data_IF_906887508420
#
_entry.id   IF_906887508420
#
_cell.length_a   1.000
_cell.length_b   1.000
_cell.length_c   1.000
_cell.angle_alpha   90.00
_cell.angle_beta   90.00
_cell.angle_gamma   90.00
#
_symmetry.space_group_name_H-M   'P 1'
#
loop_
_entity.id
_entity.type
_entity.pdbx_description
1 polymer ?
#
# COMPACT_ATOMS: atom_id res chain seq x y z
N UNK A 1 -11.15 4.25 7.24
CA UNK A 1 -10.69 3.64 6.36
C UNK A 1 -10.33 2.14 5.90
N UNK A 2 -10.47 2.15 4.33
CA UNK A 2 -10.32 0.74 4.20
C UNK A 2 -9.11 0.62 2.98
N UNK A 3 -8.70 -0.70 3.03
CA UNK A 3 -7.25 -0.70 1.67
C UNK A 3 -7.60 -2.15 1.37
N UNK A 4 -6.52 -2.31 0.24
CA UNK A 4 -6.73 -2.79 -0.71
C UNK A 4 -5.10 -2.62 -1.46
N UNK A 5 -4.41 -4.03 -1.25
CA UNK A 5 -3.15 -4.89 -1.48
C UNK A 5 -4.05 -5.59 -2.83
N UNK A 6 -2.70 -5.04 -4.34
CA UNK A 6 -2.95 -6.04 -5.11
C UNK A 6 -1.03 -6.62 -5.54
N UNK A 7 -0.87 -7.51 -6.09
CA UNK A 7 0.54 -8.25 -6.67
C UNK A 7 0.20 -9.14 -7.67
N UNK A 8 1.36 -8.59 -8.17
CA UNK A 8 1.20 -9.80 -9.43
C UNK A 8 2.76 -9.69 -10.07
N UNK A 9 3.11 -10.88 -10.70
CA UNK A 9 4.27 -11.44 -10.63
C UNK A 9 4.22 -10.86 -12.28
N UNK A 10 5.66 -10.17 -12.47
CA UNK A 10 6.49 -9.75 -13.83
C UNK A 10 6.34 -11.09 -14.57
N UNK A 11 6.51 -10.94 -15.95
CA UNK A 11 6.78 -11.90 -16.63
C UNK A 11 8.47 -12.37 -16.62
N UNK A 12 8.85 -10.77 -17.12
CA UNK A 12 10.24 -10.32 -16.97
C UNK A 12 10.72 -9.61 -16.23
N UNK A 13 11.75 -9.87 -15.15
CA UNK A 13 12.57 -8.49 -14.61
C UNK A 13 13.03 -7.24 -14.89
N UNK A 14 13.01 -7.55 -16.08
CA UNK A 14 13.23 -5.90 -17.28
C UNK A 14 12.06 -4.98 -17.30
N UNK A 15 10.80 -5.53 -16.82
CA UNK A 15 9.50 -5.26 -17.23
C UNK A 15 9.17 -4.09 -16.32
N UNK A 16 9.95 -4.24 -15.41
CA UNK A 16 9.67 -3.48 -14.43
C UNK A 16 9.51 -1.75 -14.62
N UNK A 17 10.60 -1.09 -15.73
CA UNK A 17 10.11 0.60 -15.71
C UNK A 17 8.78 0.42 -16.43
N UNK A 18 8.93 -0.34 -17.43
CA UNK A 18 7.15 0.10 -18.38
C UNK A 18 6.22 -0.09 -17.62
N UNK A 19 5.90 -1.51 -16.27
CA UNK A 19 5.09 -1.82 -15.59
C UNK A 19 4.96 -0.56 -14.91
N UNK A 20 5.94 0.20 -14.00
CA UNK A 20 5.55 1.26 -13.46
C UNK A 20 5.18 2.58 -14.34
N UNK A 21 5.62 2.59 -15.40
CA UNK A 21 4.93 3.42 -16.20
C UNK A 21 3.42 3.46 -16.61
N UNK A 22 3.37 2.16 -16.97
CA UNK A 22 1.46 2.07 -17.63
C UNK A 22 1.10 2.37 -16.22
N UNK A 23 1.17 1.70 -14.65
CA UNK A 23 0.82 2.13 -13.66
C UNK A 23 0.51 3.29 -13.13
N UNK A 24 1.52 4.51 -13.58
CA UNK A 24 1.50 5.64 -13.19
C UNK A 24 0.77 6.49 -14.03
N UNK A 25 0.52 5.92 -15.51
CA UNK A 25 -0.22 6.70 -16.58
C UNK A 25 -1.61 6.45 -16.78
N UNK A 26 -1.80 4.87 -16.24
CA UNK A 26 -3.29 4.45 -16.44
C UNK A 26 -3.71 4.12 -15.19
N UNK A 27 -3.36 3.60 -14.19
CA UNK A 27 -3.90 3.42 -13.12
C UNK A 27 -3.78 4.19 -12.19
N UNK A 28 -3.20 4.83 -11.78
CA UNK A 28 -3.23 6.00 -10.98
C UNK A 28 -4.24 7.06 -11.04
N UNK A 29 -4.50 7.12 -12.60
CA UNK A 29 -5.66 8.28 -12.70
C UNK A 29 -6.91 7.60 -12.41
N UNK A 30 -7.35 6.32 -12.45
CA UNK A 30 -8.08 5.52 -12.26
C UNK A 30 -8.58 5.79 -10.78
N UNK A 31 -7.45 5.45 -10.02
CA UNK A 31 -7.81 5.09 -8.84
C UNK A 31 -8.05 6.57 -7.93
N UNK A 32 -7.78 7.93 -8.61
CA UNK A 32 -8.03 8.91 -8.04
C UNK A 32 -8.69 9.97 -8.49
N UNK A 33 -9.66 9.07 -9.35
CA UNK A 33 -10.95 9.78 -9.74
C UNK A 33 -11.71 9.65 -9.31
N UNK A 34 -11.73 8.38 -8.13
CA UNK A 34 -12.72 7.41 -7.11
C UNK A 34 -13.19 8.65 -6.06
N UNK A 35 -14.35 8.14 -5.44
CA UNK A 35 -14.52 9.01 -4.44
C UNK A 35 -13.83 8.15 -3.04
N UNK A 36 -13.27 9.17 -2.55
CA UNK A 36 -13.08 8.62 -1.20
C UNK A 36 -11.19 7.97 -1.27
N UNK A 37 -11.06 7.83 -2.52
CA UNK A 37 -9.29 8.18 -2.41
C UNK A 37 -8.44 9.07 -1.60
N UNK A 38 -7.51 7.97 -1.18
CA UNK A 38 -6.92 8.78 -0.04
C UNK A 38 -5.40 8.60 -0.30
N UNK A 39 -4.69 7.86 -0.68
CA UNK A 39 -3.41 7.09 -0.91
C UNK A 39 -3.31 5.90 -2.22
N UNK A 40 -2.19 5.57 -2.53
CA UNK A 40 -1.96 4.65 -3.44
C UNK A 40 -0.19 4.72 -3.09
N UNK A 41 0.03 3.94 -2.87
CA UNK A 41 1.61 3.16 -3.21
C UNK A 41 1.93 2.04 -4.13
N UNK A 42 2.75 2.72 -5.02
CA UNK A 42 3.03 1.88 -5.95
C UNK A 42 4.20 1.10 -6.33
N UNK A 43 4.88 0.10 -6.18
CA UNK A 43 6.82 -0.15 -6.38
C UNK A 43 6.53 -2.14 -7.22
N UNK A 44 7.97 -1.69 -7.59
CA UNK A 44 7.90 -3.42 -7.82
C UNK A 44 8.89 -3.85 -6.78
N UNK A 45 8.40 -4.97 -6.63
CA UNK A 45 9.15 -5.47 -5.47
C UNK A 45 10.83 -6.48 -6.00
N UNK A 46 11.71 -6.71 -5.34
CA UNK A 46 13.10 -7.93 -5.57
C UNK A 46 12.33 -8.94 -6.22
N UNK A 47 11.34 -9.90 -5.55
CA UNK A 47 10.74 -10.70 -6.37
C UNK A 47 10.41 -10.59 -7.56
N UNK A 48 10.82 -9.16 -8.41
CA UNK A 48 10.03 -8.96 -9.73
C UNK A 48 8.12 -8.91 -9.57
N UNK A 49 7.64 -8.25 -8.83
CA UNK A 49 6.20 -8.25 -8.41
C UNK A 49 5.98 -6.81 -8.44
N UNK A 50 4.96 -6.65 -9.19
CA UNK A 50 4.12 -5.05 -9.32
C UNK A 50 3.59 -5.09 -8.20
N UNK A 51 3.92 -4.35 -6.90
CA UNK A 51 2.71 -4.17 -5.47
C UNK A 51 2.14 -2.94 -5.73
N UNK A 52 1.17 -2.81 -5.64
CA UNK A 52 0.03 -1.73 -5.12
C UNK A 52 -0.41 -1.86 -3.88
N UNK A 53 -0.39 -0.81 -3.34
CA UNK A 53 -1.67 -0.53 -1.86
C UNK A 53 -2.43 0.46 -1.81
N UNK A 54 -3.69 0.47 -2.25
CA UNK A 54 -4.39 1.75 -2.23
C UNK A 54 -5.58 1.77 -0.93
N UNK A 55 -5.65 3.11 -0.71
CA UNK A 55 -5.99 3.56 0.54
C UNK A 55 -7.81 4.39 0.47
N UNK A 56 -8.92 3.98 1.02
CA UNK A 56 -9.74 4.62 0.68
C UNK A 56 -10.70 4.79 2.40
N UNK A 57 -11.58 6.10 1.62
CA UNK A 57 -12.66 6.31 3.03
C UNK A 57 -13.32 4.87 3.49
N UNK A 58 -13.73 3.79 2.60
CA UNK A 58 -14.63 3.16 2.51
C UNK A 58 -14.71 1.46 1.83
N UNK A 59 -15.37 0.56 2.02
CA UNK A 59 -15.23 -0.33 1.16
C UNK A 59 -15.50 -0.19 0.17
N UNK A 60 -16.73 0.25 -0.24
CA UNK A 60 -17.79 0.45 -1.33
C UNK A 60 -16.82 0.77 -2.42
N UNK A 61 -16.50 2.64 -2.39
CA UNK A 61 -15.09 3.08 -3.24
C UNK A 61 -14.29 2.56 -3.67
N UNK A 62 -13.13 1.68 -2.64
CA UNK A 62 -12.17 0.67 -2.75
C UNK A 62 -12.19 -0.18 -3.59
N UNK A 63 -14.01 -1.46 -3.55
CA UNK A 63 -14.01 -2.19 -4.45
C UNK A 63 -14.29 -1.34 -5.99
N UNK A 64 -15.63 -0.58 -6.56
CA UNK A 64 -15.40 -0.13 -7.20
C UNK A 64 -14.31 0.23 -8.19
N UNK A 65 -12.67 1.11 -7.51
CA UNK A 65 -12.11 1.30 -8.12
C UNK A 65 -11.03 -0.02 -8.57
N UNK A 66 -11.41 -1.05 -7.37
CA UNK A 66 -10.37 -2.25 -7.77
C UNK A 66 -11.17 -3.24 -8.99
N UNK A 67 -12.58 -3.10 -9.59
CA UNK A 67 -13.42 -3.35 -10.72
C UNK A 67 -12.86 -2.66 -11.70
N UNK A 68 -12.14 -1.52 -11.60
CA UNK A 68 -12.00 -0.31 -12.92
C UNK A 68 -10.57 -0.94 -13.49
N UNK A 69 -9.81 -0.92 -11.91
CA UNK A 69 -8.07 -1.53 -12.24
C UNK A 69 -8.06 -2.81 -12.61
N UNK A 70 -8.74 -3.74 -12.34
CA UNK A 70 -8.84 -5.38 -12.99
C UNK A 70 -9.25 -5.25 -14.55
N UNK A 71 -10.54 -4.44 -14.83
CA UNK A 71 -10.66 -4.08 -16.76
C UNK A 71 -9.67 -3.85 -17.01
N UNK A 72 -9.14 -2.26 -16.72
CA UNK A 72 -7.92 -1.85 -17.07
C UNK A 72 -6.97 -2.55 -17.71
N UNK A 73 -6.66 -2.86 -16.27
CA UNK A 73 -5.06 -3.90 -16.12
C UNK A 73 -5.24 -5.61 -17.46
N UNK A 74 -6.75 -5.94 -17.54
CA UNK A 74 -6.90 -7.05 -18.25
C UNK A 74 -6.69 -6.29 -19.75
N UNK A 75 -6.68 -5.65 -20.33
CA UNK A 75 -6.55 -4.91 -21.32
C UNK A 75 -4.66 -4.50 -21.38
N UNK A 76 -4.31 -3.79 -20.23
CA UNK A 76 -3.07 -2.93 -20.98
C UNK A 76 -1.84 -3.34 -20.10
N UNK A 77 -2.17 -4.55 -19.36
CA UNK A 77 -0.76 -5.29 -18.44
C UNK A 77 -0.69 -6.96 -18.93
N UNK A 78 -1.54 -7.33 -19.62
CA UNK A 78 -1.44 -9.13 -20.03
C UNK A 78 0.03 -9.03 -20.14
N UNK A 79 0.60 -8.76 -20.81
CA UNK A 79 1.58 -8.64 -21.70
C UNK A 79 2.99 -8.72 -20.46
N UNK A 80 2.43 -8.31 -19.47
CA UNK A 80 3.51 -7.93 -18.07
C UNK A 80 3.51 -8.63 -17.42
N UNK A 81 1.96 -8.63 -16.79
CA UNK A 81 1.39 -10.01 -15.53
C UNK A 81 0.04 -10.49 -16.45
N UNK A 82 0.26 -11.56 -16.69
CA UNK A 82 -0.76 -12.70 -17.21
C UNK A 82 -1.44 -13.28 -16.26
N UNK A 83 -1.02 -13.50 -15.20
CA UNK A 83 -1.79 -13.78 -14.27
C UNK A 83 -2.48 -12.98 -12.96
N UNK A 84 -3.21 -13.95 -12.65
CA UNK A 84 -4.23 -13.28 -12.08
C UNK A 84 -3.66 -12.65 -10.74
N UNK A 85 -4.16 -11.60 -10.67
CA UNK A 85 -3.20 -11.01 -8.97
C UNK A 85 -3.50 -11.58 -7.42
N UNK A 86 -2.66 -11.47 -6.99
CA UNK A 86 -3.17 -11.58 -5.48
C UNK A 86 -3.59 -10.42 -5.17
N UNK A 87 -4.74 -10.54 -4.29
CA UNK A 87 -5.58 -9.64 -3.77
C UNK A 87 -5.90 -9.47 -2.28
N UNK A 88 -5.42 -8.71 -1.39
CA UNK A 88 -5.95 -8.61 0.09
C UNK A 88 -6.77 -7.42 0.27
N UNK A 89 -7.91 -7.36 0.91
CA UNK A 89 -8.06 -6.09 1.60
C UNK A 89 -9.31 -5.97 2.61
N UNK A 90 -8.98 -5.67 3.32
CA UNK A 90 -9.95 -4.99 4.47
C UNK A 90 -10.28 -3.49 5.13
N UNK A 91 -11.12 -3.57 6.39
CA UNK A 91 -10.96 -2.36 7.08
C UNK A 91 -9.41 -2.66 7.64
N UNK A 92 -9.17 -1.09 7.69
CA UNK A 92 -7.56 -0.43 8.07
C UNK A 92 -8.33 -0.51 10.22
N UNK A 93 -7.22 -1.26 10.47
CA UNK A 93 -7.72 -1.22 11.90
C UNK A 93 -6.51 -0.50 12.96
N UNK A 94 -5.51 -0.35 12.34
CA UNK A 94 -4.51 0.59 13.16
C UNK A 94 -3.77 1.45 11.96
N UNK A 95 -3.28 2.51 11.99
CA UNK A 95 -2.67 3.71 11.03
C UNK A 95 -2.08 4.80 12.01
N UNK A 96 -0.69 5.00 11.88
CA UNK A 96 -0.15 5.61 12.49
C UNK A 96 0.67 6.70 10.99
N UNK A 97 0.85 7.91 11.28
CA UNK A 97 1.59 9.28 10.08
C UNK A 97 0.43 9.83 9.65
N UNK A 98 0.83 11.54 9.18
CA UNK A 98 0.23 11.95 8.89
C UNK A 98 0.04 12.29 7.25
N UNK A 99 -0.74 12.43 6.12
CA UNK A 99 -0.84 12.80 5.05
C UNK A 99 0.19 13.99 4.54
N UNK A 100 0.77 14.96 5.55
CA UNK A 100 1.91 15.38 5.41
C UNK A 100 3.49 15.21 5.47
N UNK A 101 3.18 14.07 5.90
CA UNK A 101 4.51 13.24 5.72
C UNK A 101 4.61 13.05 4.08
N UNK A 102 3.65 13.06 3.50
CA UNK A 102 3.40 12.37 2.09
C UNK A 102 3.81 13.15 1.30
N UNK A 103 3.05 14.93 1.45
CA UNK A 103 3.10 15.65 0.53
C UNK A 103 4.22 16.54 0.14
N UNK A 104 5.42 16.10 0.57
CA UNK A 104 6.78 16.26 0.92
C UNK A 104 7.67 16.22 -0.88
N UNK A 105 6.86 15.97 -1.97
CA UNK A 105 7.38 15.97 -3.07
C UNK A 105 8.13 15.02 -3.77
N UNK A 106 8.97 15.18 -4.89
CA UNK A 106 9.74 13.88 -5.49
C UNK A 106 11.00 13.15 -4.49
N UNK A 107 10.91 13.21 -3.09
CA UNK A 107 11.38 12.10 -2.13
C UNK A 107 11.38 10.98 -2.08
N UNK A 108 12.52 10.04 -2.75
CA UNK A 108 12.41 7.99 -2.46
C UNK A 108 11.81 7.86 -1.33
N UNK A 109 11.05 7.33 -1.45
CA UNK A 109 10.43 6.72 -0.40
C UNK A 109 10.46 5.18 -0.06
N UNK A 110 10.45 4.23 0.74
CA UNK A 110 11.02 2.95 1.17
C UNK A 110 9.63 2.43 1.70
N UNK A 111 8.96 1.77 0.71
CA UNK A 111 8.25 0.46 1.25
C UNK A 111 8.35 -0.31 1.96
N UNK A 112 7.71 -1.20 2.73
CA UNK A 112 7.62 -2.50 3.40
C UNK A 112 6.05 -2.74 3.63
N UNK A 113 6.17 -3.96 2.82
CA UNK A 113 4.79 -4.67 2.96
C UNK A 113 5.25 -6.11 3.86
N UNK A 114 4.40 -6.23 4.69
CA UNK A 114 4.27 -7.68 5.30
C UNK A 114 3.10 -8.06 5.44
N UNK A 115 2.99 -9.59 4.65
CA UNK A 115 2.00 -10.26 4.86
C UNK A 115 2.44 -11.22 6.36
N UNK A 116 1.42 -11.69 7.18
CA UNK A 116 1.49 -12.38 8.52
C UNK A 116 0.03 -13.18 8.37
N UNK A 117 0.32 -14.47 8.75
CA UNK A 117 -0.82 -15.60 8.89
C UNK A 117 -1.06 -15.49 10.36
N UNK A 118 -2.41 -15.08 10.98
CA UNK A 118 -2.01 -14.91 12.35
C UNK A 118 -3.85 -15.38 12.75
N UNK A 119 -3.39 -16.25 13.78
CA UNK A 119 -4.46 -17.20 14.42
C UNK A 119 -5.53 -16.22 15.20
N UNK A 120 -5.15 -15.24 15.78
CA UNK A 120 -6.05 -14.70 17.03
C UNK A 120 -6.84 -13.74 16.54
N UNK A 121 -7.62 -12.83 17.31
CA UNK A 121 -8.72 -11.87 16.71
C UNK A 121 -8.02 -11.07 16.94
N UNK A 122 -8.62 -9.95 16.03
CA UNK A 122 -8.07 -8.74 15.52
C UNK A 122 -8.18 -7.68 16.75
N UNK A 123 -8.47 -7.56 17.45
CA UNK A 123 -8.53 -6.65 18.69
C UNK A 123 -6.93 -7.52 18.99
N UNK A 124 -6.65 -8.81 19.67
CA UNK A 124 -5.32 -8.55 20.10
C UNK A 124 -3.96 -8.51 18.90
N UNK A 125 -4.33 -8.58 17.65
CA UNK A 125 -3.44 -8.48 16.66
C UNK A 125 -3.29 -6.72 16.59
N UNK A 126 -4.43 -5.74 16.70
CA UNK A 126 -3.53 -4.56 17.23
C UNK A 126 -3.49 -3.95 18.20
N UNK A 127 -3.53 -4.71 19.35
CA UNK A 127 -2.56 -4.90 21.11
C UNK A 127 -1.40 -4.96 20.80
N UNK A 128 -0.86 -6.34 19.99
CA UNK A 128 0.39 -6.33 20.04
C UNK A 128 1.00 -5.81 19.07
N UNK A 129 0.39 -5.23 17.57
CA UNK A 129 0.89 -4.12 16.95
C UNK A 129 1.36 -2.94 17.99
N UNK A 130 0.17 -2.16 18.16
CA UNK A 130 0.81 -1.08 19.73
C UNK A 130 1.75 -1.13 20.34
N UNK A 131 1.85 -2.41 21.22
CA UNK A 131 2.64 -2.40 22.18
C UNK A 131 3.56 -2.83 21.96
N UNK A 132 3.95 -3.37 20.84
CA UNK A 132 5.74 -4.23 20.82
C UNK A 132 6.38 -3.48 19.86
N UNK A 133 5.13 -3.28 18.21
CA UNK A 133 5.82 -3.08 17.02
C UNK A 133 6.32 -1.72 16.83
N UNK A 134 4.84 -1.17 16.79
CA UNK A 134 4.66 0.01 16.25
C UNK A 134 5.67 1.20 17.29
N UNK A 135 5.97 1.10 18.40
CA UNK A 135 6.76 1.77 18.98
C UNK A 135 8.38 1.52 18.51
N UNK A 136 8.83 0.39 17.59
CA UNK A 136 9.97 0.13 17.33
C UNK A 136 10.22 0.85 16.11
N UNK A 137 8.86 0.88 15.13
CA UNK A 137 8.84 1.30 14.06
C UNK A 137 8.94 2.91 13.99
N UNK A 138 8.15 3.22 14.50
CA UNK A 138 8.15 4.90 14.83
C UNK A 138 9.51 5.65 15.30
N UNK A 139 10.11 4.57 16.04
CA UNK A 139 11.73 4.86 16.11
C UNK A 139 12.42 5.10 15.41
N UNK A 140 12.26 4.46 13.92
CA UNK A 140 13.00 4.64 12.94
C UNK A 140 13.13 5.48 12.34
N UNK A 141 14.56 5.64 12.04
CA UNK A 141 14.92 7.16 11.02
C UNK A 141 14.08 7.34 9.89
N UNK A 142 13.54 8.82 9.90
CA UNK A 142 12.69 8.58 8.50
C UNK A 142 11.13 8.11 8.30
N UNK A 143 10.89 7.18 9.65
CA UNK A 143 9.35 6.97 9.29
C UNK A 143 8.38 8.26 9.12
N UNK A 144 7.82 7.59 8.31
CA UNK A 144 6.39 8.51 7.58
C UNK A 144 5.16 7.85 7.72
N UNK A 145 4.78 6.76 8.20
CA UNK A 145 3.62 5.90 8.05
C UNK A 145 3.52 4.25 8.28
N UNK A 146 2.58 3.96 9.09
CA UNK A 146 2.00 2.45 9.15
C UNK A 146 0.84 2.99 8.87
N UNK A 147 0.15 1.55 8.49
CA UNK A 147 -1.14 1.13 8.34
C UNK A 147 -1.20 -0.73 8.46
N UNK A 148 -1.82 -1.53 9.71
CA UNK A 148 -2.52 -2.36 9.26
C UNK A 148 -3.38 -2.91 9.30
N UNK A 149 -4.53 -4.06 8.30
CA UNK A 149 -5.35 -4.41 8.30
C UNK A 149 -5.74 -5.86 7.86
N UNK A 150 -6.54 -6.61 7.99
CA UNK A 150 -6.81 -7.94 7.86
C UNK A 150 -7.56 -8.03 6.10
N UNK A 151 -7.60 -9.18 5.97
CA UNK A 151 -8.08 -9.27 4.62
C UNK A 151 -9.52 -10.07 5.34
N UNK A 152 -10.65 -9.54 4.77
CA UNK A 152 -11.91 -9.37 5.07
C UNK A 152 -12.70 -11.27 4.35
N UNK A 153 -11.62 -11.36 3.57
CA UNK A 153 -12.08 -12.76 2.87
C UNK A 153 -11.70 -13.81 3.75
N UNK A 154 -10.12 -14.00 4.41
CA UNK A 154 -9.68 -14.80 4.79
C UNK A 154 -8.71 -14.11 6.12
N UNK A 155 -9.76 -13.79 6.83
CA UNK A 155 -9.13 -13.49 8.25
C UNK A 155 -7.89 -13.69 8.97
N UNK A 156 -7.34 -15.15 8.52
CA UNK A 156 -5.96 -15.39 9.21
C UNK A 156 -4.62 -14.64 8.78
N UNK A 157 -5.21 -14.20 7.46
CA UNK A 157 -4.30 -12.99 6.95
C UNK A 157 -4.60 -11.34 7.41
N UNK A 158 -3.26 -11.02 7.64
CA UNK A 158 -3.43 -9.64 7.95
C UNK A 158 -1.96 -9.00 6.86
N UNK A 159 -1.89 -7.93 6.48
CA UNK A 159 -1.03 -6.91 6.32
C UNK A 159 -0.95 -5.85 6.87
N UNK A 160 0.45 -5.83 6.62
CA UNK A 160 1.10 -4.15 7.37
C UNK A 160 1.79 -3.63 5.93
N UNK A 161 1.62 -2.19 6.12
CA UNK A 161 2.65 -1.21 5.18
C UNK A 161 3.53 -0.28 6.29
N UNK A 162 4.30 -0.34 6.00
CA UNK A 162 5.52 0.79 6.62
C UNK A 162 6.24 1.76 5.66
N UNK A 163 6.00 2.88 5.66
CA UNK A 163 6.56 3.92 4.90
C UNK A 163 7.93 5.30 5.98
N UNK A 164 8.84 4.82 4.59
CA UNK A 164 9.66 5.69 5.41
C UNK A 164 10.86 6.68 4.24
N UNK A 165 11.46 7.92 4.69
CA UNK A 165 12.39 8.25 4.02
C UNK A 165 13.79 7.74 3.90
N UNK A 166 14.41 7.87 3.04
CA UNK A 166 16.02 7.49 3.40
C UNK A 166 16.34 8.79 3.92
N UNK A 167 16.80 7.83 4.94
CA UNK A 167 18.31 8.30 6.23
C UNK A 167 19.12 8.09 5.61
N UNK A 168 20.46 8.66 5.33
CA UNK A 168 21.09 8.17 4.51
C UNK A 168 22.26 7.50 5.22
N UNK A 169 21.51 6.70 6.13
CA UNK A 169 22.61 5.11 6.65
C UNK A 169 21.72 4.51 6.81
N UNK A 170 20.49 3.96 5.74
CA UNK A 170 19.89 2.47 6.13
C UNK A 170 20.36 2.01 4.89
N UNK A 171 21.47 0.77 5.60
CA UNK A 171 22.47 -0.24 4.80
C UNK A 171 21.27 -0.70 4.11
N UNK A 172 22.67 -1.73 3.17
CA UNK A 172 22.56 -2.34 2.25
C UNK A 172 20.71 -3.15 1.92
N UNK A 173 19.96 -3.21 2.97
CA UNK A 173 18.74 -3.73 2.71
C UNK A 173 18.09 -2.78 2.48
N UNK A 174 17.98 -1.44 2.26
CA UNK A 174 16.45 -0.49 1.83
C UNK A 174 17.01 -0.34 0.20
N UNK A 175 16.41 -1.29 -0.10
CA UNK A 175 16.25 -0.65 -1.74
C UNK A 175 15.06 -0.11 -2.03
N UNK A 176 15.70 0.77 -3.45
CA UNK A 176 15.00 1.80 -3.78
C UNK A 176 14.06 0.98 -4.97
N UNK A 177 12.70 1.10 -3.91
CA UNK A 177 11.53 0.56 -5.02
C UNK A 177 10.89 1.69 -5.92
N UNK A 178 10.64 1.83 -7.37
CA UNK A 178 10.27 2.62 -8.27
C UNK A 178 8.81 2.74 -7.95
N UNK A 179 8.36 4.03 -6.93
CA UNK A 179 7.43 4.32 -6.28
C UNK A 179 6.30 5.12 -6.72
N UNK A 180 5.44 5.14 -7.13
CA UNK A 180 4.21 5.71 -7.91
C UNK A 180 3.33 5.86 -6.50
N UNK A 181 3.63 7.18 -6.06
CA UNK A 181 2.89 8.06 -4.90
C UNK A 181 2.10 8.90 -5.77
N UNK A 182 0.52 8.61 -5.30
CA UNK A 182 -0.68 9.47 -5.23
C UNK A 182 -1.07 9.66 -3.88
N UNK A 183 -0.96 11.11 -3.55
CA UNK A 183 -2.13 11.22 -2.55
C UNK A 183 -3.39 12.25 -2.56
N UNK A 184 -4.28 12.47 -1.80
CA UNK A 184 -4.81 13.85 -1.72
C UNK A 184 -4.78 14.24 -0.47
N UNK A 185 -4.54 15.34 -0.75
CA UNK A 185 -4.57 16.28 0.94
C UNK A 185 -5.48 15.95 1.71
N UNK A 186 -5.29 15.78 2.90
CA UNK A 186 -6.25 15.21 4.13
C UNK A 186 -6.97 17.24 4.58
N UNK A 187 -8.40 16.98 4.22
CA UNK A 187 -8.66 18.51 4.39
C UNK A 187 -9.20 18.25 6.09
N UNK A 188 -9.10 17.35 6.99
CA UNK A 188 -9.13 17.88 8.38
C UNK A 188 -8.59 16.29 9.13
N UNK A 189 -8.37 17.11 10.59
CA UNK A 189 -7.91 16.50 11.41
C UNK A 189 -8.67 14.77 11.50
N UNK A 190 -8.39 13.63 11.89
CA UNK A 190 -9.17 12.94 12.46
C UNK A 190 -9.74 13.39 14.09
N UNK A 191 -10.96 13.48 14.18
CA UNK A 191 -11.66 13.66 15.56
C UNK A 191 -11.48 12.14 15.87
N UNK A 192 -10.27 11.74 17.17
CA UNK A 192 -10.65 10.38 17.71
C UNK A 192 -12.11 10.22 18.44
N UNK A 193 -12.90 9.30 17.36
CA UNK A 193 -13.87 9.10 17.69
C UNK A 193 -14.49 7.43 18.83
N UNK A 194 -14.93 7.94 19.70
CA UNK A 194 -14.81 6.86 20.67
C UNK A 194 -15.15 5.28 20.09
#
# INVERSE_FOLDING_TARGET
MYALLRKNKLVEPGGAEEAARRVRDGIVPILKGRPGFRLHLGFVSEASETVGVSFYDGREPALDAHERVRAWAAENMRDLTPDEPEVRSGAVLLHRGTAQALAGGEAALFVTVRQYESAGTAAEAVSLLTERTLPSIERQPGFRGFWAFRDERDPAHAVSVSLFTPANRLGPLARKAVLCLAARPFLAPWSEGC
#
